data_IF_800271497823
#
_entry.id   IF_800271497823
#
_cell.length_a   1.000
_cell.length_b   1.000
_cell.length_c   1.000
_cell.angle_alpha   90.00
_cell.angle_beta   90.00
_cell.angle_gamma   90.00
#
_symmetry.space_group_name_H-M   'P 1'
#
loop_
_entity.id
_entity.type
_entity.pdbx_description
1 polymer ?
#
# COMPACT_ATOMS: atom_id res chain seq x y z
N UNK A 1 -21.82 -8.44 13.28
CA UNK A 1 -22.94 -7.26 13.07
C UNK A 1 -23.02 -6.48 14.51
N UNK A 2 -23.12 -6.76 15.55
CA UNK A 2 -23.02 -5.53 16.68
C UNK A 2 -21.73 -5.09 16.87
N UNK A 3 -21.03 -5.97 17.04
CA UNK A 3 -19.35 -5.63 17.63
C UNK A 3 -18.70 -4.40 16.03
N UNK A 4 -19.28 -5.10 15.37
CA UNK A 4 -18.58 -4.43 13.85
C UNK A 4 -19.24 -3.01 13.63
N UNK A 5 -21.02 -2.47 14.35
CA UNK A 5 -21.76 -1.82 14.40
C UNK A 5 -21.12 -0.89 15.33
N UNK A 6 -20.92 -1.31 16.24
CA UNK A 6 -20.25 -0.17 17.00
C UNK A 6 -19.07 0.16 16.89
N UNK A 7 -17.88 -0.17 15.99
CA UNK A 7 -16.75 0.50 15.54
C UNK A 7 -16.86 0.83 14.52
N UNK A 8 -18.19 0.90 13.60
CA UNK A 8 -18.28 2.35 12.46
C UNK A 8 -19.15 3.04 13.06
N UNK A 9 -20.06 2.96 13.61
CA UNK A 9 -21.15 4.30 14.02
C UNK A 9 -20.94 4.40 15.69
N UNK A 10 -20.31 4.06 16.30
CA UNK A 10 -19.43 4.26 17.63
C UNK A 10 -20.49 3.41 18.64
N UNK A 11 -20.71 3.05 19.91
CA UNK A 11 -21.05 2.50 20.89
C UNK A 11 -21.91 4.08 21.52
N UNK A 12 -23.32 3.31 22.26
CA UNK A 12 -23.81 3.95 23.08
C UNK A 12 -23.03 4.77 24.34
N UNK A 13 -22.92 6.03 24.56
CA UNK A 13 -22.57 6.49 25.49
C UNK A 13 -21.12 7.41 24.54
N UNK A 14 -21.61 8.06 23.78
CA UNK A 14 -20.48 9.08 23.12
C UNK A 14 -19.53 8.91 22.31
N UNK A 15 -19.13 7.47 21.99
CA UNK A 15 -18.06 7.13 21.98
C UNK A 15 -18.34 6.99 19.78
N UNK A 16 -17.43 8.50 19.38
CA UNK A 16 -17.15 8.19 17.79
C UNK A 16 -16.71 7.32 17.42
N UNK A 17 -17.56 6.21 16.70
CA UNK A 17 -17.16 5.81 15.29
C UNK A 17 -16.54 6.35 14.03
N UNK A 18 -15.76 5.19 13.38
CA UNK A 18 -15.25 5.07 12.20
C UNK A 18 -15.36 5.63 11.59
N UNK A 19 -17.20 6.13 11.11
CA UNK A 19 -17.33 6.29 9.81
C UNK A 19 -17.44 8.30 10.45
N UNK A 20 -18.05 8.48 11.19
CA UNK A 20 -18.18 9.69 12.04
C UNK A 20 -16.53 10.79 11.64
N UNK A 21 -15.07 10.07 12.24
CA UNK A 21 -14.12 10.16 11.68
C UNK A 21 -13.67 10.34 10.64
N UNK A 22 -13.82 9.70 9.59
CA UNK A 22 -13.50 9.61 7.63
C UNK A 22 -14.55 10.82 7.69
N UNK A 23 -15.65 10.93 7.94
CA UNK A 23 -16.32 12.21 7.46
C UNK A 23 -15.65 13.55 7.67
N UNK A 24 -15.41 13.41 8.93
CA UNK A 24 -14.69 14.58 9.48
C UNK A 24 -13.26 15.36 8.45
N UNK A 25 -12.55 13.99 8.25
CA UNK A 25 -11.68 14.00 7.68
C UNK A 25 -11.83 14.51 5.90
N UNK A 26 -13.05 13.73 5.05
CA UNK A 26 -13.22 13.92 3.79
C UNK A 26 -13.83 15.33 3.72
N UNK A 27 -14.78 16.41 4.82
CA UNK A 27 -15.42 17.01 4.35
C UNK A 27 -14.67 18.09 4.65
N UNK A 28 -13.12 17.88 4.91
CA UNK A 28 -11.80 18.95 4.93
C UNK A 28 -11.21 18.84 4.40
N UNK A 29 -11.06 18.23 3.03
CA UNK A 29 -10.52 17.53 1.45
C UNK A 29 -10.74 18.79 0.67
N UNK A 30 -9.82 19.87 0.14
CA UNK A 30 -9.85 20.70 -0.61
C UNK A 30 -8.98 20.58 -1.75
N UNK A 31 -9.15 19.64 -2.41
CA UNK A 31 -8.73 18.48 -3.42
C UNK A 31 -9.25 19.01 -4.88
N UNK A 32 -8.68 18.83 -6.48
CA UNK A 32 -8.98 18.25 -7.42
C UNK A 32 -9.78 16.69 -7.72
N UNK A 33 -8.85 16.09 -7.12
CA UNK A 33 -9.24 14.50 -6.89
C UNK A 33 -10.43 14.12 -6.24
N UNK A 34 -11.92 13.52 -6.92
CA UNK A 34 -12.70 13.09 -5.62
C UNK A 34 -12.89 11.29 -5.95
N UNK A 35 -13.07 10.91 -4.56
CA UNK A 35 -13.40 9.32 -4.46
C UNK A 35 -14.32 8.95 -5.92
N UNK A 36 -13.40 8.06 -6.82
CA UNK A 36 -14.24 7.66 -7.76
C UNK A 36 -14.56 6.37 -7.66
N UNK A 37 -13.45 5.23 -7.53
CA UNK A 37 -13.50 3.89 -7.32
C UNK A 37 -13.24 3.15 -6.21
N UNK A 38 -13.85 2.15 -5.29
CA UNK A 38 -13.46 1.15 -4.54
C UNK A 38 -13.67 0.12 -4.77
N UNK A 39 -12.60 -0.90 -4.05
CA UNK A 39 -12.00 -1.98 -3.98
C UNK A 39 -11.83 -2.28 -5.60
N UNK A 40 -10.97 -1.95 -6.03
CA UNK A 40 -10.62 -2.64 -7.43
C UNK A 40 -10.28 -3.68 -7.35
N UNK A 41 -10.85 -4.13 -8.36
CA UNK A 41 -10.33 -5.95 -8.32
C UNK A 41 -9.69 -5.99 -9.17
N UNK A 42 -8.36 -7.14 -9.48
CA UNK A 42 -7.78 -7.49 -10.58
C UNK A 42 -7.36 -9.23 -10.48
N UNK A 43 -7.21 -9.71 -11.78
CA UNK A 43 -6.93 -11.06 -11.57
C UNK A 43 -8.11 -12.22 -10.70
N UNK A 44 -8.71 -11.73 -10.19
CA UNK A 44 -9.66 -12.76 -9.64
C UNK A 44 -10.97 -12.58 -11.12
N UNK A 45 -10.69 -13.90 -11.03
CA UNK A 45 -11.76 -14.74 -12.42
C UNK A 45 -13.03 -14.86 -11.71
N UNK A 46 -14.07 -15.40 -12.58
CA UNK A 46 -15.44 -15.56 -12.46
C UNK A 46 -15.33 -16.58 -11.13
N UNK A 47 -15.94 -16.67 -9.81
CA UNK A 47 -15.61 -17.97 -9.01
C UNK A 47 -15.03 -17.97 -8.39
N UNK A 48 -13.40 -17.32 -8.22
CA UNK A 48 -12.45 -17.88 -7.31
C UNK A 48 -12.96 -17.65 -6.01
N UNK A 49 -12.85 -18.80 -4.88
CA UNK A 49 -12.89 -18.78 -3.55
C UNK A 49 -12.26 -17.40 -2.96
N UNK A 50 -13.41 -16.15 -2.20
CA UNK A 50 -12.67 -15.44 -2.11
C UNK A 50 -12.83 -14.03 -3.50
N UNK A 51 -13.37 -14.59 -4.24
CA UNK A 51 -13.76 -13.78 -5.27
C UNK A 51 -14.33 -12.13 -4.96
N UNK A 52 -14.11 -10.95 -4.78
CA UNK A 52 -15.39 -10.10 -4.34
C UNK A 52 -16.67 -10.13 -4.82
N UNK A 53 -17.78 -10.29 -4.09
CA UNK A 53 -18.80 -10.18 -4.22
C UNK A 53 -19.33 -8.84 -4.90
N UNK A 54 -18.54 -7.74 -5.09
CA UNK A 54 -18.51 -6.91 -5.96
C UNK A 54 -17.40 -5.78 -6.20
N UNK A 55 -17.53 -5.70 -7.58
CA UNK A 55 -16.05 -5.44 -7.86
C UNK A 55 -16.24 -3.70 -8.52
N UNK A 56 -16.00 -3.06 -8.57
CA UNK A 56 -15.96 -1.73 -9.49
C UNK A 56 -16.18 -1.88 -10.41
N UNK A 57 -17.25 -1.31 -10.99
CA UNK A 57 -17.71 -1.50 -12.40
C UNK A 57 -16.90 -1.03 -13.73
N UNK A 58 -15.70 -0.28 -13.55
CA UNK A 58 -15.18 1.11 -14.26
C UNK A 58 -13.85 0.21 -14.67
N UNK A 59 -13.11 0.19 -13.55
CA UNK A 59 -11.94 -0.51 -13.42
C UNK A 59 -11.51 -1.76 -13.13
N UNK A 60 -12.56 -2.61 -12.41
CA UNK A 60 -12.86 -3.86 -12.12
C UNK A 60 -11.97 -4.99 -13.05
N UNK A 61 -11.44 -5.56 -12.83
CA UNK A 61 -10.87 -6.73 -14.36
C UNK A 61 -10.65 -8.21 -13.61
N UNK A 62 -11.33 -8.96 -14.53
CA UNK A 62 -10.68 -10.50 -14.37
C UNK A 62 -9.67 -11.05 -14.29
N UNK A 63 -9.13 -10.36 -15.81
CA UNK A 63 -7.61 -10.65 -15.96
C UNK A 63 -6.60 -9.85 -14.99
N UNK A 64 -5.59 -11.12 -14.54
CA UNK A 64 -4.62 -10.75 -13.46
C UNK A 64 -3.44 -9.16 -14.34
N UNK A 65 -3.24 -8.03 -13.68
CA UNK A 65 -2.28 -7.44 -14.58
C UNK A 65 -0.44 -7.93 -14.32
N UNK A 66 0.06 -7.94 -15.95
CA UNK A 66 1.25 -8.03 -15.73
C UNK A 66 1.89 -6.90 -15.41
N UNK A 67 2.56 -7.36 -14.55
CA UNK A 67 4.47 -6.01 -14.11
C UNK A 67 5.29 -6.90 -14.75
N UNK A 68 6.65 -6.10 -15.16
CA UNK A 68 7.48 -6.92 -15.20
C UNK A 68 8.13 -7.82 -15.62
N UNK A 69 6.77 -8.83 -15.95
CA UNK A 69 6.28 -9.88 -17.04
C UNK A 69 5.97 -11.16 -15.77
N UNK A 70 5.60 -10.44 -14.50
CA UNK A 70 4.77 -11.26 -13.18
C UNK A 70 3.51 -11.04 -13.60
N UNK A 71 2.19 -11.84 -13.81
CA UNK A 71 1.45 -11.82 -13.62
C UNK A 71 0.60 -11.44 -12.40
N UNK A 72 0.29 -10.20 -11.76
CA UNK A 72 -0.27 -9.94 -10.11
C UNK A 72 -1.76 -9.58 -10.32
N UNK A 73 -2.23 -10.70 -9.49
CA UNK A 73 -3.65 -10.36 -9.06
C UNK A 73 -3.82 -9.60 -7.49
N UNK A 74 -4.85 -8.75 -7.35
CA UNK A 74 -4.92 -7.95 -6.13
C UNK A 74 -6.25 -6.96 -6.31
N UNK A 75 -6.54 -6.29 -5.13
CA UNK A 75 -7.48 -4.71 -4.79
C UNK A 75 -6.48 -3.96 -4.39
N UNK A 76 -7.16 -2.73 -5.07
CA UNK A 76 -6.78 -1.71 -4.76
C UNK A 76 -7.90 -0.83 -3.84
N UNK A 77 -7.99 -0.60 -2.79
CA UNK A 77 -8.86 -0.21 -1.59
C UNK A 77 -9.35 1.22 -2.11
N UNK A 78 -9.54 2.18 -2.88
CA UNK A 78 -9.74 3.40 -3.36
C UNK A 78 -8.87 3.74 -4.01
N UNK A 79 -9.57 4.93 -5.27
CA UNK A 79 -8.73 5.13 -6.15
C UNK A 79 -9.71 6.76 -6.43
N UNK A 80 -8.56 7.99 -6.16
CA UNK A 80 -9.27 9.08 -6.46
C UNK A 80 -8.78 9.88 -7.32
N UNK A 81 -9.85 10.38 -8.71
CA UNK A 81 -9.70 10.97 -9.67
C UNK A 81 -9.66 12.58 -9.46
N UNK A 82 -9.22 13.04 -10.45
CA UNK A 82 -9.28 14.48 -10.80
C UNK A 82 -9.70 14.60 -12.34
N UNK A 83 -8.92 16.10 -12.83
CA UNK A 83 -8.71 16.41 -14.29
C UNK A 83 -7.46 15.28 -15.19
N UNK A 84 -6.70 15.92 -14.56
CA UNK A 84 -5.36 15.29 -15.26
C UNK A 84 -4.69 14.66 -14.48
N UNK A 85 -5.29 14.25 -13.67
CA UNK A 85 -4.41 12.86 -12.53
C UNK A 85 -5.11 12.12 -11.31
N UNK A 86 -4.42 11.10 -10.53
CA UNK A 86 -5.27 9.97 -9.79
C UNK A 86 -3.98 10.06 -8.53
N UNK A 87 -4.95 9.77 -7.58
CA UNK A 87 -4.11 9.29 -6.39
C UNK A 87 -4.71 7.85 -5.69
N UNK A 88 -4.10 6.94 -5.30
CA UNK A 88 -4.15 5.41 -4.98
C UNK A 88 -4.19 5.93 -3.26
N UNK A 89 -5.39 5.51 -2.76
CA UNK A 89 -5.77 5.13 -0.97
C UNK A 89 -5.80 3.80 -0.61
N UNK A 90 -4.77 3.74 0.61
CA UNK A 90 -5.06 2.34 1.00
C UNK A 90 -5.25 2.52 2.61
N UNK A 91 -6.21 1.79 3.11
CA UNK A 91 -7.28 1.80 4.58
C UNK A 91 -6.07 0.94 5.47
N UNK A 92 -5.79 2.24 6.51
CA UNK A 92 -4.70 1.19 7.77
C UNK A 92 -5.30 1.21 8.44
N UNK A 93 -5.28 0.14 9.64
CA UNK A 93 -5.26 -0.01 10.89
C UNK A 93 -4.43 -0.04 11.76
N UNK A 94 -3.30 -0.45 11.48
CA UNK A 94 -1.78 -0.64 12.55
C UNK A 94 -1.48 1.10 12.35
N UNK A 95 -0.81 0.97 13.46
CA UNK A 95 -0.47 2.29 14.13
C UNK A 95 0.62 3.14 13.66
N UNK A 96 1.87 1.95 13.08
CA UNK A 96 2.72 2.41 12.36
C UNK A 96 2.66 2.05 10.96
N UNK A 97 2.95 3.00 10.28
CA UNK A 97 2.87 3.49 8.67
C UNK A 97 4.07 2.57 8.08
N UNK A 98 3.98 2.57 6.85
CA UNK A 98 5.58 2.42 6.28
C UNK A 98 5.87 3.93 5.64
N UNK A 99 7.52 3.87 5.77
CA UNK A 99 7.99 5.26 5.45
C UNK A 99 8.28 5.11 4.20
N UNK A 100 8.80 6.19 3.73
CA UNK A 100 9.40 5.90 2.43
C UNK A 100 10.63 5.17 2.14
N UNK A 101 11.60 4.93 3.04
CA UNK A 101 12.39 4.54 3.16
C UNK A 101 12.02 2.69 2.71
N UNK A 102 10.97 2.31 3.90
CA UNK A 102 10.65 1.14 3.53
C UNK A 102 9.92 0.59 1.95
N UNK A 103 10.01 1.20 1.50
CA UNK A 103 9.24 1.51 0.01
C UNK A 103 10.78 1.66 -0.23
N UNK A 104 11.62 1.65 -0.68
CA UNK A 104 12.75 2.24 -1.37
C UNK A 104 14.07 0.92 -1.08
N UNK A 105 13.40 0.85 -0.11
CA UNK A 105 14.18 -0.90 0.22
C UNK A 105 13.16 -2.17 -0.35
N UNK A 106 12.57 -1.85 -0.62
CA UNK A 106 11.61 -2.93 -1.85
C UNK A 106 10.50 -3.69 -0.28
N UNK A 107 10.39 -3.07 0.92
CA UNK A 107 9.94 -4.13 1.66
C UNK A 107 8.67 -3.57 2.11
N UNK A 108 7.94 -2.44 1.39
CA UNK A 108 6.69 -2.12 1.24
C UNK A 108 6.51 -1.68 0.39
N UNK A 109 5.71 -2.39 -0.65
CA UNK A 109 5.82 -2.50 -2.24
C UNK A 109 4.08 -1.91 -2.59
N UNK A 110 3.23 -1.39 -2.01
CA UNK A 110 1.57 -1.71 -2.22
C UNK A 110 1.16 -0.52 -2.47
N UNK A 111 2.04 0.87 -2.60
CA UNK A 111 1.28 1.95 -3.41
C UNK A 111 1.91 2.04 -4.49
N UNK A 112 3.17 1.81 -4.30
CA UNK A 112 3.64 2.42 -6.25
C UNK A 112 3.13 0.95 -6.79
N UNK A 113 3.38 -0.15 -6.44
CA UNK A 113 2.72 -0.97 -7.29
C UNK A 113 1.02 -0.96 -7.79
N UNK A 114 -0.02 -0.43 -6.86
CA UNK A 114 -0.93 0.32 -7.16
C UNK A 114 -1.07 1.19 -7.80
N UNK A 115 -0.05 2.11 -7.76
CA UNK A 115 -0.45 3.54 -8.74
C UNK A 115 0.41 2.79 -9.97
N UNK A 116 1.09 2.22 -10.23
CA UNK A 116 1.56 1.26 -11.69
C UNK A 116 -0.19 0.86 -12.21
N UNK A 117 -0.73 -0.47 -11.34
CA UNK A 117 -1.62 -1.14 -11.91
C UNK A 117 -3.18 -0.40 -12.06
N UNK A 118 -3.12 1.08 -11.58
CA UNK A 118 -4.48 1.86 -12.14
C UNK A 118 -4.04 2.39 -12.99
N UNK A 119 -2.80 2.78 -13.13
CA UNK A 119 -2.34 3.92 -14.51
C UNK A 119 -2.66 2.97 -15.30
N UNK A 120 -2.01 1.80 -15.51
CA UNK A 120 -2.26 0.84 -16.60
C UNK A 120 -3.50 0.18 -16.87
N UNK A 121 -4.52 0.37 -15.84
CA UNK A 121 -6.10 0.20 -16.33
C UNK A 121 -6.57 1.53 -16.70
N UNK A 122 -6.65 2.26 -16.42
CA UNK A 122 -6.76 3.89 -16.57
C UNK A 122 -6.38 3.90 -18.14
N UNK A 123 -5.05 3.71 -18.56
CA UNK A 123 -4.85 3.46 -20.02
C UNK A 123 -5.73 3.02 -21.15
N UNK A 124 -5.77 1.51 -20.72
CA UNK A 124 -6.43 0.32 -21.63
C UNK A 124 -7.93 0.85 -20.94
N UNK A 125 -8.25 1.90 -20.48
CA UNK A 125 -9.90 2.50 -20.61
C UNK A 125 -9.76 3.59 -21.41
N UNK A 126 -8.66 3.93 -21.94
CA UNK A 126 -8.30 5.52 -22.73
C UNK A 126 -8.41 6.66 -21.75
N UNK A 127 -7.91 6.23 -20.96
CA UNK A 127 -7.54 7.74 -19.73
C UNK A 127 -6.03 7.91 -19.75
N UNK A 128 -5.45 8.71 -19.75
CA UNK A 128 -4.14 9.26 -19.76
C UNK A 128 -4.22 10.10 -18.45
N UNK A 129 -4.26 9.63 -17.26
CA UNK A 129 -4.00 10.21 -15.87
C UNK A 129 -2.63 10.39 -15.29
N UNK A 130 -2.31 11.34 -14.70
CA UNK A 130 -0.81 11.25 -14.12
C UNK A 130 -0.84 10.48 -13.04
N UNK A 131 -0.11 9.93 -12.20
CA UNK A 131 0.06 9.20 -11.08
C UNK A 131 0.59 10.39 -9.61
N UNK A 132 -0.72 10.83 -9.32
CA UNK A 132 -0.47 12.11 -8.42
C UNK A 132 0.67 12.02 -6.82
N UNK A 133 0.08 10.88 -6.58
CA UNK A 133 0.20 10.34 -5.03
C UNK A 133 -0.55 9.01 -4.69
N UNK A 134 0.46 8.30 -3.97
CA UNK A 134 -0.27 6.83 -2.79
C UNK A 134 -0.04 7.54 -1.70
N UNK A 135 -1.79 7.21 -1.15
CA UNK A 135 -1.42 7.77 0.05
C UNK A 135 -2.32 6.94 1.20
N UNK A 136 -1.89 6.60 2.34
CA UNK A 136 -2.49 6.00 3.71
C UNK A 136 -3.46 6.45 4.41
N UNK A 137 -4.86 5.96 4.10
CA UNK A 137 -5.63 6.71 5.09
C UNK A 137 -5.66 5.79 6.24
N UNK A 138 -4.82 6.19 7.32
CA UNK A 138 -4.92 5.92 8.91
C UNK A 138 -6.24 5.95 9.66
N UNK A 139 -6.89 4.69 9.88
CA UNK A 139 -7.96 4.60 10.70
C UNK A 139 -7.72 4.27 12.12
N UNK A 140 -6.58 4.78 12.69
CA UNK A 140 -6.29 4.18 14.16
C UNK A 140 -4.94 4.85 14.39
N UNK A 141 -4.78 5.20 15.45
CA UNK A 141 -5.21 5.66 16.47
C UNK A 141 -5.92 6.91 16.12
N UNK A 142 -5.71 7.79 15.48
CA UNK A 142 -6.38 9.17 15.05
C UNK A 142 -6.51 9.34 13.08
N UNK A 143 -7.83 8.90 12.92
CA UNK A 143 -8.00 9.31 11.45
C UNK A 143 -7.64 10.19 10.74
N UNK A 144 -6.91 10.01 9.92
CA UNK A 144 -5.88 10.45 9.04
C UNK A 144 -5.34 10.71 7.42
N UNK A 145 -5.22 11.34 6.53
CA UNK A 145 -4.31 11.21 5.37
C UNK A 145 -3.07 11.05 5.66
N UNK A 146 -2.23 10.07 5.51
CA UNK A 146 -0.76 10.14 5.55
C UNK A 146 0.01 9.86 4.30
N UNK A 147 0.13 10.61 3.23
CA UNK A 147 0.99 10.68 2.66
C UNK A 147 2.37 9.57 1.97
N UNK A 148 2.17 8.27 1.66
CA UNK A 148 3.40 7.38 1.25
C UNK A 148 4.59 7.95 0.62
N UNK A 149 4.04 8.44 -1.16
CA UNK A 149 5.02 9.01 -1.70
C UNK A 149 4.03 10.06 -2.65
N UNK A 150 4.35 11.23 -3.19
CA UNK A 150 3.54 12.06 -4.07
C UNK A 150 4.48 12.77 -4.43
N UNK A 151 3.93 13.00 -6.08
CA UNK A 151 4.61 14.35 -6.70
C UNK A 151 4.26 15.54 -7.08
N UNK A 152 5.11 16.07 -6.48
CA UNK A 152 5.31 17.83 -5.80
C UNK A 152 4.23 18.94 -7.21
N UNK A 153 4.28 18.41 -7.99
CA UNK A 153 3.39 18.99 -9.43
C UNK A 153 2.46 18.93 -9.10
N UNK A 154 1.76 17.85 -8.29
CA UNK A 154 -0.13 17.80 -7.74
C UNK A 154 0.07 17.83 -6.46
N UNK A 155 0.88 18.73 -5.58
CA UNK A 155 0.68 18.75 -4.44
C UNK A 155 -0.44 20.35 -4.42
N UNK A 156 -1.33 20.05 -3.39
CA UNK A 156 -2.18 20.80 -3.12
C UNK A 156 -3.47 20.90 -3.95
N UNK A 157 -3.21 19.90 -5.07
CA UNK A 157 -4.21 19.81 -6.22
C UNK A 157 -4.97 19.03 -6.66
N UNK A 158 -4.05 17.69 -6.20
CA UNK A 158 -4.54 16.75 -6.27
C UNK A 158 -4.65 15.64 -4.95
N UNK A 159 -3.62 16.35 -3.43
CA UNK A 159 -3.77 15.64 -2.25
C UNK A 159 -3.35 16.85 -1.24
N UNK A 160 -3.49 16.89 -0.48
CA UNK A 160 -3.35 17.58 0.69
C UNK A 160 -2.20 17.78 1.05
N UNK A 161 -1.63 18.56 1.53
CA UNK A 161 -0.12 18.62 1.99
C UNK A 161 0.11 18.48 3.58
N UNK A 162 0.53 17.08 3.46
CA UNK A 162 0.86 16.25 4.98
C UNK A 162 2.56 17.33 5.10
N UNK A 163 2.82 16.77 6.29
CA UNK A 163 3.63 16.53 7.55
C UNK A 163 4.90 15.64 6.23
N UNK A 164 5.87 16.09 5.89
CA UNK A 164 6.81 15.55 4.78
C UNK A 164 7.61 15.71 3.73
N UNK A 165 8.52 16.09 4.47
CA UNK A 165 9.78 17.31 2.92
C UNK A 165 10.13 15.71 2.09
N UNK A 166 10.39 14.75 2.69
CA UNK A 166 10.75 13.54 1.58
C UNK A 166 9.73 12.91 0.73
N UNK A 167 9.09 12.57 1.50
CA UNK A 167 7.44 11.55 0.86
C UNK A 167 6.91 12.72 -0.22
N UNK A 168 7.40 13.86 -0.59
CA UNK A 168 7.04 14.83 -1.71
C UNK A 168 8.66 14.77 -2.71
N UNK A 169 8.04 13.93 -3.46
CA UNK A 169 9.10 13.69 -4.59
C UNK A 169 8.67 15.02 -5.38
N UNK A 170 10.17 15.36 -6.26
CA UNK A 170 10.00 16.54 -7.22
C UNK A 170 9.41 16.86 -8.25
N UNK A 171 9.29 15.75 -8.79
CA UNK A 171 8.57 15.88 -9.99
C UNK A 171 7.53 14.10 -10.72
N UNK A 172 6.88 13.98 -11.52
CA UNK A 172 6.66 13.35 -12.00
C UNK A 172 7.17 11.91 -12.15
N UNK A 173 8.91 12.18 -12.98
CA UNK A 173 9.75 11.45 -13.12
C UNK A 173 10.53 10.75 -11.89
N UNK A 174 10.72 11.36 -10.86
CA UNK A 174 10.96 10.83 -9.40
C UNK A 174 10.15 9.75 -8.98
N UNK A 175 8.30 9.97 -8.96
CA UNK A 175 7.64 9.13 -8.40
C UNK A 175 7.94 7.69 -9.67
N UNK A 176 7.66 8.06 -10.57
CA UNK A 176 8.04 6.77 -12.12
C UNK A 176 9.66 5.97 -11.85
N UNK A 177 10.55 6.43 -11.16
CA UNK A 177 11.47 6.10 -10.75
C UNK A 177 11.04 5.17 -9.02
N UNK A 178 10.66 5.51 -8.54
CA UNK A 178 9.89 5.06 -7.37
C UNK A 178 8.79 3.22 -8.10
N UNK A 179 8.13 3.82 -8.47
CA UNK A 179 7.48 2.67 -9.40
C UNK A 179 8.36 1.55 -10.04
N UNK A 180 9.37 1.94 -10.92
CA UNK A 180 9.94 1.26 -11.51
C UNK A 180 11.11 0.61 -10.65
N UNK A 181 11.45 0.95 -9.61
CA UNK A 181 12.58 0.43 -8.26
C UNK A 181 11.01 -0.61 -7.75
N UNK A 182 10.14 -0.80 -7.24
CA UNK A 182 9.23 -1.61 -7.07
C UNK A 182 8.19 -2.51 -8.06
N UNK A 183 9.07 -2.34 -9.18
CA UNK A 183 8.73 -3.20 -10.59
C UNK A 183 9.97 -4.05 -9.94
N UNK A 184 11.11 -3.65 -10.34
CA UNK A 184 12.35 -4.25 -10.25
C UNK A 184 12.48 -5.19 -8.74
N UNK A 185 11.94 -5.25 -7.51
CA UNK A 185 11.92 -5.68 -6.20
C UNK A 185 10.67 -6.55 -6.87
N UNK A 186 9.11 -6.55 -7.18
CA UNK A 186 8.54 -7.68 -7.71
C UNK A 186 9.12 -8.71 -8.04
N UNK A 187 9.45 -8.24 -9.55
CA UNK A 187 10.54 -9.50 -10.63
C UNK A 187 11.31 -10.05 -9.88
N UNK A 188 12.56 -9.24 -9.05
CA UNK A 188 13.52 -9.69 -7.95
C UNK A 188 13.02 -10.84 -7.11
N UNK A 189 11.90 -10.35 -6.58
CA UNK A 189 11.61 -11.45 -5.39
C UNK A 189 10.81 -12.27 -5.74
N UNK A 190 10.05 -12.92 -7.25
CA UNK A 190 9.55 -13.48 -7.73
C UNK A 190 10.16 -14.82 -8.54
N UNK A 191 11.06 -14.30 -9.39
CA UNK A 191 12.51 -14.60 -9.51
C UNK A 191 13.16 -15.99 -8.24
N UNK A 192 13.46 -15.07 -7.12
CA UNK A 192 14.01 -15.52 -5.99
C UNK A 192 13.24 -16.67 -5.35
N UNK A 193 12.19 -16.52 -5.82
CA UNK A 193 10.57 -17.40 -5.25
C UNK A 193 10.72 -19.20 -5.96
N UNK A 194 10.85 -18.79 -7.15
CA UNK A 194 11.06 -19.47 -8.44
C UNK A 194 12.17 -20.19 -8.35
N UNK A 195 13.21 -19.72 -8.22
CA UNK A 195 14.51 -20.23 -7.89
C UNK A 195 14.86 -20.94 -6.45
N UNK A 196 13.78 -21.24 -5.79
CA UNK A 196 13.61 -21.56 -4.66
C UNK A 196 14.70 -20.64 -3.09
N UNK A 197 14.99 -19.66 -3.49
CA UNK A 197 15.57 -18.65 -2.46
C UNK A 197 14.65 -18.38 -1.06
N UNK A 198 14.60 -18.86 -0.01
CA UNK A 198 14.44 -18.28 0.98
C UNK A 198 15.02 -17.91 2.06
N UNK A 199 15.83 -17.22 2.10
CA UNK A 199 17.02 -16.52 3.17
C UNK A 199 16.05 -16.11 4.37
N UNK A 200 16.97 -16.19 5.20
CA UNK A 200 15.84 -15.58 6.93
C UNK A 200 16.24 -13.74 6.24
N UNK A 201 15.45 -13.47 7.58
CA UNK A 201 15.53 -11.80 7.53
C UNK A 201 16.79 -11.60 8.02
N UNK A 202 17.12 -10.47 7.67
CA UNK A 202 18.47 -9.97 8.52
C UNK A 202 18.06 -9.47 9.77
N UNK A 203 19.53 -9.42 10.78
CA UNK A 203 19.62 -9.00 12.13
C UNK A 203 18.89 -8.09 12.79
N UNK A 204 18.87 -6.65 11.65
CA UNK A 204 17.77 -5.15 12.15
C UNK A 204 16.96 -5.22 11.48
N UNK A 205 16.34 -6.12 11.13
CA UNK A 205 14.95 -6.75 10.45
C UNK A 205 14.18 -7.57 11.91
N UNK A 206 15.01 -7.95 12.61
CA UNK A 206 14.65 -9.18 13.20
C UNK A 206 13.35 -9.00 14.24
N UNK A 207 13.53 -7.63 14.92
CA UNK A 207 12.70 -7.14 15.83
C UNK A 207 11.27 -6.73 14.91
N UNK A 208 11.12 -6.35 13.82
CA UNK A 208 9.66 -5.62 13.38
C UNK A 208 9.52 -7.28 12.26
N UNK A 209 10.17 -8.09 12.51
CA UNK A 209 9.45 -8.93 11.13
C UNK A 209 8.99 -10.62 12.18
N UNK A 210 9.96 -10.61 13.18
CA UNK A 210 9.55 -11.81 14.00
C UNK A 210 8.69 -12.06 15.29
N UNK A 211 8.25 -10.50 15.67
CA UNK A 211 7.05 -10.15 16.34
C UNK A 211 5.93 -10.74 15.85
N UNK A 212 5.36 -10.90 14.82
CA UNK A 212 3.97 -10.87 13.98
C UNK A 212 4.19 -12.32 13.28
N UNK A 213 5.44 -13.29 13.31
CA UNK A 213 5.59 -14.29 12.47
C UNK A 213 5.60 -15.72 12.94
N UNK A 214 4.55 -16.10 12.56
CA UNK A 214 3.35 -17.51 13.39
C UNK A 214 4.92 -18.72 13.05
N UNK A 215 5.78 -18.67 12.20
CA UNK A 215 6.55 -19.77 11.77
C UNK A 215 8.29 -19.29 12.87
N UNK A 216 8.21 -18.56 13.81
CA UNK A 216 9.30 -17.98 14.59
C UNK A 216 10.12 -19.33 14.99
N UNK A 217 8.88 -20.39 15.85
CA UNK A 217 9.96 -21.38 15.80
C UNK A 217 10.79 -22.66 14.76
N UNK A 218 10.03 -22.42 13.29
CA UNK A 218 10.52 -23.29 12.46
C UNK A 218 12.24 -22.80 11.84
N UNK A 219 11.89 -21.09 11.94
CA UNK A 219 12.85 -20.57 11.34
C UNK A 219 14.55 -20.38 11.96
N UNK A 220 14.62 -21.02 12.93
CA UNK A 220 15.57 -20.96 13.70
C UNK A 220 16.86 -19.58 13.84
N UNK A 221 15.98 -18.62 13.31
CA UNK A 221 16.71 -17.50 13.50
C UNK A 221 17.61 -17.10 14.73
N UNK A 222 16.95 -17.05 15.68
CA UNK A 222 17.76 -17.35 17.34
C UNK A 222 18.87 -17.76 17.74
N UNK A 223 18.69 -18.85 16.65
CA UNK A 223 20.15 -19.45 17.08
C UNK A 223 21.15 -19.08 16.09
N UNK A 224 21.11 -18.67 14.79
CA UNK A 224 22.27 -17.60 14.25
C UNK A 224 22.56 -16.55 14.84
N UNK A 225 21.51 -15.70 14.82
CA UNK A 225 21.87 -14.32 16.10
C UNK A 225 22.52 -14.83 17.33
N UNK A 226 22.59 -15.49 17.88
CA UNK A 226 23.28 -16.17 18.94
C UNK A 226 24.96 -16.23 18.62
N UNK A 227 25.33 -17.36 17.60
CA UNK A 227 26.40 -17.13 17.15
C UNK A 227 26.83 -16.55 16.44
N UNK A 228 26.55 -15.14 16.00
CA UNK A 228 26.60 -13.71 15.48
C UNK A 228 26.91 -13.43 16.44
N UNK A 229 26.92 -12.95 17.89
CA UNK A 229 26.88 -12.29 18.85
C UNK A 229 27.44 -12.85 19.76
N UNK A 230 28.45 -14.10 19.39
CA UNK A 230 29.46 -14.35 20.33
C UNK A 230 30.39 -14.12 20.09
N UNK A 231 31.61 -13.28 21.04
CA UNK A 231 33.00 -13.34 21.09
C UNK A 231 33.51 -14.32 19.99
N UNK A 232 34.43 -13.74 19.08
CA UNK A 232 35.69 -15.27 18.42
C UNK A 232 36.33 -15.40 19.91
N UNK A 233 36.55 -16.14 20.30
CA UNK A 233 37.39 -16.82 20.93
C UNK A 233 38.36 -16.79 20.34
N UNK A 234 39.47 -15.88 20.49
CA UNK A 234 40.61 -16.31 19.33
C UNK A 234 41.68 -17.34 19.97
N UNK A 235 42.56 -17.78 18.90
CA UNK A 235 43.61 -18.55 19.05
C UNK A 235 44.53 -18.35 19.76
#
# INVERSE_FOLDING_TARGET
WEVDRAVLFGGGRGRRGLLAGIIDVERTRDVETTPSHFEVAFGAGPGAEGAPMTRDPELGRDEPVTIGGVAIRGKVDRVDVGPDSFTVIDYKTARKLPRLADIEEGTSLQLPLYLHVIREMLRASGRDLAAAAGIYYQLRPQIRLVMGAGNAEFKERAFAPGEGGRKLLPNGEALDLLIRQTIGFVTGYVRSIAEGKFPLTTPDRIEDVCTYCSYRALCRIQVIRRVASSPQEGS
#
